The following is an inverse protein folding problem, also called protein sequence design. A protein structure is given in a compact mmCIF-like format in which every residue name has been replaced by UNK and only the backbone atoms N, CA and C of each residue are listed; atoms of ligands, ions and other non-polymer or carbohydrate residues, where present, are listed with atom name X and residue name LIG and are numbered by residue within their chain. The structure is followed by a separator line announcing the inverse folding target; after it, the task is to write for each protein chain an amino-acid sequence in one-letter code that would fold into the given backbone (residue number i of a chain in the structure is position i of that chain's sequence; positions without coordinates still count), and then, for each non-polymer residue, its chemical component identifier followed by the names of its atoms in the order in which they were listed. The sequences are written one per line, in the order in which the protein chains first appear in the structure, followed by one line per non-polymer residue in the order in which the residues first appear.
data_IF_052177483786
#
_entry.id   IF_052177483786
#
_cell.length_a   1.000
_cell.length_b   1.000
_cell.length_c   1.000
_cell.angle_alpha   90.00
_cell.angle_beta   90.00
_cell.angle_gamma   90.00
#
_symmetry.space_group_name_H-M   'P 1'
#
loop_
_entity.id
_entity.type
_entity.pdbx_description
1 polymer ?
#
# COMPACT_ATOMS: atom_id res chain seq x y z
N UNK A 1 -23.46 8.03 14.19
CA UNK A 1 -25.34 7.90 13.29
C UNK A 1 -25.00 6.98 12.24
N UNK A 2 -25.56 5.87 12.14
CA UNK A 2 -25.80 4.66 11.43
C UNK A 2 -26.51 5.43 10.28
N UNK A 3 -26.09 6.05 9.04
CA UNK A 3 -26.72 7.08 8.20
C UNK A 3 -26.30 5.95 6.73
N UNK A 4 -27.58 5.84 6.37
CA UNK A 4 -27.62 4.86 4.75
C UNK A 4 -28.53 6.53 4.16
N UNK A 5 -28.17 5.35 2.60
CA UNK A 5 -28.99 6.27 1.35
C UNK A 5 -29.45 5.77 0.15
N UNK A 6 -30.27 6.01 -0.48
CA UNK A 6 -30.63 5.18 -1.41
C UNK A 6 -30.91 6.31 -2.41
N UNK A 7 -30.09 6.12 -3.80
CA UNK A 7 -30.21 7.12 -4.78
C UNK A 7 -30.33 6.15 -6.03
N UNK A 8 -31.52 7.05 -6.90
CA UNK A 8 -31.36 6.38 -8.07
C UNK A 8 -30.59 7.26 -9.23
N UNK A 9 -30.40 6.49 -10.74
CA UNK A 9 -29.49 6.81 -11.21
C UNK A 9 -29.98 8.62 -11.88
N UNK A 10 -31.10 8.75 -12.00
CA UNK A 10 -31.42 10.53 -12.52
C UNK A 10 -31.16 11.03 -11.21
N UNK A 11 -30.90 11.04 -9.93
CA UNK A 11 -31.04 11.53 -9.24
C UNK A 11 -29.89 11.90 -8.33
N UNK A 12 -28.93 10.86 -8.70
CA UNK A 12 -27.57 10.94 -9.01
C UNK A 12 -26.88 11.97 -9.67
N UNK A 13 -27.21 11.99 -11.05
CA UNK A 13 -26.69 12.81 -12.30
C UNK A 13 -27.21 14.33 -11.55
N UNK A 14 -28.09 14.33 -11.50
CA UNK A 14 -28.75 16.37 -10.94
C UNK A 14 -27.63 16.32 -9.60
N UNK A 15 -27.58 15.44 -8.72
CA UNK A 15 -26.66 15.72 -7.37
C UNK A 15 -25.27 15.73 -7.79
N UNK A 16 -24.48 14.94 -8.72
CA UNK A 16 -23.02 14.73 -9.27
C UNK A 16 -22.84 16.58 -10.06
N UNK A 17 -24.05 16.84 -10.87
CA UNK A 17 -23.83 17.84 -11.79
C UNK A 17 -24.13 19.11 -10.74
N UNK A 18 -25.21 19.34 -9.68
CA UNK A 18 -25.33 20.61 -9.16
C UNK A 18 -25.28 20.95 -7.68
N UNK A 19 -25.07 19.54 -6.86
CA UNK A 19 -24.39 19.46 -5.61
C UNK A 19 -23.78 18.48 -5.57
N UNK A 20 -21.97 18.49 -6.27
CA UNK A 20 -21.65 17.49 -5.61
C UNK A 20 -20.96 17.64 -4.56
N UNK A 21 -20.40 18.81 -3.77
CA UNK A 21 -19.97 19.01 -2.80
C UNK A 21 -20.78 18.31 -1.55
N UNK A 22 -22.55 18.55 -1.40
CA UNK A 22 -23.08 18.42 -0.69
C UNK A 22 -23.23 16.47 -0.30
N UNK A 23 -23.54 16.29 -1.94
CA UNK A 23 -23.67 15.06 -1.86
C UNK A 23 -22.04 14.24 -1.24
N UNK A 24 -20.91 14.78 -2.04
CA UNK A 24 -20.19 14.05 -1.56
C UNK A 24 -20.08 13.87 -0.02
N UNK A 25 -20.11 14.98 0.89
CA UNK A 25 -20.14 14.96 2.48
C UNK A 25 -21.01 13.64 2.89
N UNK A 26 -22.29 13.81 2.75
CA UNK A 26 -23.12 12.76 2.71
C UNK A 26 -22.67 11.51 2.35
N UNK A 27 -22.12 11.10 0.91
CA UNK A 27 -21.71 9.84 0.93
C UNK A 27 -20.28 9.76 2.20
N UNK A 28 -19.69 10.54 2.75
CA UNK A 28 -18.58 10.08 3.42
C UNK A 28 -19.24 9.81 4.71
N UNK A 29 -19.98 10.77 5.30
CA UNK A 29 -21.19 10.32 6.55
C UNK A 29 -21.88 9.60 6.68
N UNK A 30 -22.40 8.57 5.50
CA UNK A 30 -22.73 7.52 5.36
C UNK A 30 -22.16 6.11 5.24
N UNK A 31 -22.98 5.12 6.34
CA UNK A 31 -22.33 4.03 6.28
C UNK A 31 -22.37 2.93 5.25
N UNK A 32 -23.65 3.44 4.49
CA UNK A 32 -23.81 2.38 3.72
C UNK A 32 -24.88 3.03 2.31
N UNK A 33 -24.26 3.06 1.13
CA UNK A 33 -24.88 3.40 0.30
C UNK A 33 -25.26 2.69 -0.76
N UNK A 34 -26.63 2.65 -1.50
CA UNK A 34 -27.39 1.93 -2.57
C UNK A 34 -27.36 2.80 -3.33
N UNK A 35 -26.82 2.85 -4.69
CA UNK A 35 -26.74 3.61 -5.95
C UNK A 35 -27.54 2.23 -6.85
N UNK A 36 -28.98 3.02 -7.83
CA UNK A 36 -29.88 2.20 -8.07
C UNK A 36 -29.84 2.69 -9.69
N UNK A 37 -30.18 1.74 -10.63
CA UNK A 37 -30.36 2.04 -12.18
C UNK A 37 -29.24 2.99 -12.60
N UNK A 38 -28.00 2.88 -12.68
CA UNK A 38 -26.58 3.39 -12.50
C UNK A 38 -26.32 3.22 -14.00
N UNK A 39 -25.82 4.07 -14.66
CA UNK A 39 -24.91 3.73 -15.69
C UNK A 39 -23.74 3.29 -15.79
N UNK A 40 -22.71 2.80 -16.46
CA UNK A 40 -21.53 2.43 -16.11
C UNK A 40 -20.44 3.73 -15.52
N UNK A 41 -21.03 4.80 -16.48
CA UNK A 41 -20.05 6.43 -16.53
C UNK A 41 -20.52 6.47 -15.28
N UNK A 42 -21.65 6.68 -14.24
CA UNK A 42 -21.96 6.90 -13.06
C UNK A 42 -21.57 6.07 -11.84
N UNK A 43 -21.21 5.42 -11.91
CA UNK A 43 -20.21 3.72 -11.50
C UNK A 43 -18.55 4.47 -11.23
N UNK A 44 -18.17 4.87 -12.53
CA UNK A 44 -17.23 5.40 -11.88
C UNK A 44 -17.20 6.91 -11.55
N UNK A 45 -17.89 7.60 -11.37
CA UNK A 45 -18.03 8.91 -11.23
C UNK A 45 -18.30 8.85 -9.52
N UNK A 46 -18.80 8.11 -8.95
CA UNK A 46 -19.02 7.38 -7.35
C UNK A 46 -17.68 7.54 -7.01
N UNK A 47 -16.69 6.63 -7.63
CA UNK A 47 -15.73 5.98 -7.45
C UNK A 47 -14.30 7.70 -7.43
N UNK A 48 -14.14 7.77 -8.53
CA UNK A 48 -13.85 9.20 -8.41
C UNK A 48 -13.85 10.39 -7.76
N UNK A 49 -15.02 11.04 -6.69
CA UNK A 49 -15.43 11.54 -6.03
C UNK A 49 -14.93 11.02 -4.29
N UNK A 50 -14.81 9.63 -4.56
CA UNK A 50 -14.71 8.81 -3.13
C UNK A 50 -12.81 8.73 -3.24
N UNK A 51 -12.29 9.06 -4.39
CA UNK A 51 -10.68 8.83 -4.41
C UNK A 51 -10.36 10.38 -4.40
N UNK A 52 -11.43 12.03 -4.82
CA UNK A 52 -10.09 12.91 -4.32
C UNK A 52 -10.75 13.50 -3.00
N UNK A 53 -11.28 12.45 -2.18
CA UNK A 53 -11.35 12.52 -0.64
C UNK A 53 -10.29 12.26 0.19
N UNK A 54 -9.46 11.42 -0.30
CA UNK A 54 -8.26 10.94 -0.41
C UNK A 54 -8.50 9.52 0.48
N UNK A 55 -9.60 8.76 0.00
CA UNK A 55 -9.82 7.22 0.36
C UNK A 55 -9.55 6.28 -0.37
N UNK A 56 -9.15 5.26 0.02
CA UNK A 56 -8.33 4.19 -0.37
C UNK A 56 -9.75 3.54 -1.34
N UNK A 57 -10.12 2.97 -2.26
CA UNK A 57 -11.43 2.86 -3.10
C UNK A 57 -10.71 1.32 -3.67
N UNK A 58 -11.65 0.28 -3.65
CA UNK A 58 -11.76 -0.77 -4.14
C UNK A 58 -13.37 -1.03 -4.83
N UNK A 59 -12.83 -1.40 -6.57
CA UNK A 59 -13.92 -1.51 -6.93
C UNK A 59 -13.78 -3.08 -7.32
N UNK A 60 -15.54 -3.50 -7.32
CA UNK A 60 -15.58 -5.01 -7.46
C UNK A 60 -16.92 -5.32 -8.59
N UNK A 61 -16.93 -5.72 -10.06
CA UNK A 61 -17.89 -6.23 -10.88
C UNK A 61 -17.43 -7.51 -11.74
N UNK A 62 -18.64 -8.14 -12.44
CA UNK A 62 -18.64 -9.31 -13.21
C UNK A 62 -18.54 -9.36 -14.38
N UNK A 63 -19.71 -8.24 -14.99
CA UNK A 63 -19.36 -7.32 -16.09
C UNK A 63 -18.75 -6.27 -17.10
N UNK A 64 -19.10 -6.42 -18.20
CA UNK A 64 -18.23 -4.98 -18.79
C UNK A 64 -19.01 -4.03 -18.55
N UNK A 65 -20.02 -3.27 -17.85
CA UNK A 65 -20.70 -2.69 -17.58
C UNK A 65 -19.90 -1.86 -16.20
N UNK A 66 -19.10 -2.70 -15.22
CA UNK A 66 -18.19 -2.35 -14.38
C UNK A 66 -17.02 -1.96 -14.69
N UNK A 67 -16.36 -2.23 -15.66
CA UNK A 67 -15.16 -2.03 -15.91
C UNK A 67 -14.65 -0.59 -16.24
N UNK A 68 -15.14 -0.13 -16.54
CA UNK A 68 -14.67 1.75 -16.00
C UNK A 68 -14.95 2.22 -14.08
N UNK A 69 -15.73 1.37 -14.13
CA UNK A 69 -15.62 1.36 -12.32
C UNK A 69 -14.46 0.48 -11.48
N UNK A 70 -14.47 -0.36 -12.12
CA UNK A 70 -12.76 -1.17 -11.65
C UNK A 70 -11.91 -0.66 -11.77
N UNK A 71 -11.49 0.65 -13.07
CA UNK A 71 -10.26 0.81 -13.51
C UNK A 71 -10.42 2.14 -13.06
N UNK A 72 -11.65 3.09 -12.50
CA UNK A 72 -11.47 4.09 -11.49
C UNK A 72 -11.22 3.76 -10.57
N UNK A 73 -11.16 2.52 -9.69
CA UNK A 73 -10.19 2.50 -8.53
C UNK A 73 -8.77 2.11 -8.21
N UNK A 74 -8.70 2.67 -6.69
CA UNK A 74 -7.32 2.33 -6.93
C UNK A 74 -7.01 0.32 -6.24
N UNK A 75 -8.38 -0.22 -6.20
CA UNK A 75 -7.79 -1.59 -6.71
C UNK A 75 -8.85 -2.29 -6.76
N UNK A 76 -8.67 -2.43 -8.27
CA UNK A 76 -9.94 -3.06 -9.24
C UNK A 76 -10.13 -5.09 -8.91
N UNK A 77 -11.26 -5.50 -8.81
CA UNK A 77 -12.12 -6.89 -8.70
C UNK A 77 -12.57 -7.09 -9.53
N UNK A 78 -11.82 -8.32 -10.25
CA UNK A 78 -12.74 -9.08 -11.44
C UNK A 78 -13.68 -10.35 -10.86
N UNK A 79 -15.05 -10.56 -11.01
CA UNK A 79 -15.33 -11.96 -10.98
C UNK A 79 -15.02 -12.53 -11.88
N UNK A 80 -14.46 -13.73 -12.02
CA UNK A 80 -14.67 -14.63 -13.02
C UNK A 80 -16.28 -15.17 -13.93
N UNK A 81 -17.18 -14.61 -13.96
CA UNK A 81 -18.57 -15.21 -14.42
C UNK A 81 -18.78 -16.04 -15.42
N UNK A 82 -19.98 -15.84 -15.84
CA UNK A 82 -20.83 -16.38 -17.50
C UNK A 82 -20.99 -15.75 -17.66
N UNK A 83 -21.29 -14.16 -17.20
CA UNK A 83 -21.41 -13.27 -18.16
C UNK A 83 -20.20 -12.86 -18.77
N UNK A 84 -19.08 -13.34 -19.10
CA UNK A 84 -17.85 -12.90 -19.58
C UNK A 84 -16.31 -12.63 -18.62
N UNK A 85 -15.48 -12.63 -19.36
CA UNK A 85 -14.10 -12.08 -18.73
C UNK A 85 -13.32 -10.73 -18.98
N UNK A 86 -14.52 -10.02 -19.42
CA UNK A 86 -14.63 -8.51 -19.54
C UNK A 86 -14.19 -7.59 -18.30
N UNK A 87 -14.21 -7.55 -17.06
CA UNK A 87 -14.63 -7.36 -15.87
C UNK A 87 -12.68 -8.01 -15.45
N UNK A 88 -12.85 -9.00 -15.21
CA UNK A 88 -11.58 -10.11 -15.36
C UNK A 88 -10.47 -9.52 -15.52
N UNK A 89 -10.59 -9.06 -17.39
CA UNK A 89 -9.32 -8.75 -18.06
C UNK A 89 -8.89 -7.56 -17.77
N UNK A 90 -9.72 -6.61 -16.83
CA UNK A 90 -9.40 -5.03 -16.93
C UNK A 90 -9.22 -4.54 -15.42
N UNK A 91 -9.23 -5.80 -14.28
CA UNK A 91 -9.35 -5.68 -12.92
C UNK A 91 -7.60 -6.00 -13.02
N UNK A 92 -7.16 -5.40 -11.40
CA UNK A 92 -5.85 -6.21 -11.35
C UNK A 92 -5.88 -7.47 -9.84
N UNK A 93 -7.03 -7.82 -9.48
CA UNK A 93 -7.40 -9.06 -9.31
C UNK A 93 -8.24 -9.90 -9.92
N UNK A 94 -8.40 -11.00 -10.23
CA UNK A 94 -9.55 -11.90 -10.53
C UNK A 94 -9.78 -12.51 -9.69
N UNK A 95 -11.16 -12.93 -9.09
CA UNK A 95 -11.28 -14.12 -8.21
C UNK A 95 -13.00 -14.85 -8.83
N UNK A 96 -12.77 -16.02 -8.34
CA UNK A 96 -13.97 -17.07 -8.92
C UNK A 96 -15.13 -16.63 -8.28
N UNK A 97 -15.41 -16.07 -6.77
CA UNK A 97 -16.78 -15.97 -6.79
C UNK A 97 -16.40 -14.62 -5.23
N UNK A 98 -17.16 -14.06 -4.95
CA UNK A 98 -17.44 -12.97 -4.22
C UNK A 98 -16.87 -13.60 -2.43
N UNK A 99 -17.03 -14.55 -2.40
CA UNK A 99 -16.94 -14.93 -0.77
C UNK A 99 -15.19 -15.07 -0.86
N UNK A 100 -14.25 -15.30 -1.85
CA UNK A 100 -13.07 -15.13 -1.85
C UNK A 100 -12.57 -13.37 -1.91
N UNK A 101 -13.31 -12.71 -1.82
CA UNK A 101 -13.07 -11.06 -1.44
C UNK A 101 -12.38 -11.05 -0.07
N UNK A 102 -13.22 -11.63 0.87
CA UNK A 102 -12.76 -11.66 2.23
C UNK A 102 -11.39 -12.35 2.38
N UNK A 103 -10.60 -13.45 1.94
CA UNK A 103 -9.70 -13.81 2.02
C UNK A 103 -8.38 -13.16 1.20
N UNK A 104 -8.77 -12.26 0.20
CA UNK A 104 -7.92 -11.26 -0.72
C UNK A 104 -7.75 -10.17 -0.25
N UNK A 105 -8.66 -9.72 0.77
CA UNK A 105 -8.86 -8.03 1.67
C UNK A 105 -7.37 -8.48 3.08
N UNK A 106 -8.00 -9.25 3.31
CA UNK A 106 -7.95 -9.68 5.19
C UNK A 106 -6.45 -10.41 5.20
N UNK A 107 -6.43 -11.76 4.39
CA UNK A 107 -4.75 -12.21 4.63
C UNK A 107 -4.19 -11.88 3.59
N UNK A 108 -4.57 -11.31 2.49
CA UNK A 108 -3.45 -11.35 1.70
C UNK A 108 -3.07 -9.97 1.42
N UNK A 109 -4.06 -8.63 2.08
CA UNK A 109 -3.45 -7.84 1.97
C UNK A 109 -3.25 -7.09 2.94
N UNK A 110 -3.07 -7.94 3.88
CA UNK A 110 -2.36 -7.55 5.23
C UNK A 110 -0.75 -7.95 5.33
N UNK A 111 -0.86 -8.98 4.56
CA UNK A 111 0.41 -9.73 4.27
C UNK A 111 1.34 -8.82 3.51
N UNK A 112 0.63 -8.27 2.45
CA UNK A 112 1.45 -7.28 1.43
C UNK A 112 1.93 -5.93 2.04
N UNK A 113 1.08 -5.29 2.73
CA UNK A 113 0.89 -4.22 2.98
C UNK A 113 2.17 -4.28 4.23
N UNK A 114 2.49 -5.15 5.51
CA UNK A 114 3.17 -5.37 6.17
C UNK A 114 4.22 -5.91 5.69
N UNK A 115 4.59 -6.59 4.71
CA UNK A 115 5.95 -7.12 4.17
C UNK A 115 6.66 -5.93 3.23
N UNK A 116 5.72 -4.91 2.57
CA UNK A 116 6.10 -4.15 1.57
C UNK A 116 6.34 -2.70 2.44
N UNK A 117 5.87 -2.56 3.92
CA UNK A 117 6.48 -1.31 5.25
C UNK A 117 7.73 -1.80 5.32
N UNK A 118 8.14 -3.20 5.87
CA UNK A 118 9.36 -3.72 5.92
C UNK A 118 10.44 -3.74 5.39
N UNK A 119 10.39 -4.00 4.02
CA UNK A 119 10.94 -3.94 2.85
C UNK A 119 11.47 -2.45 2.58
N UNK A 120 10.47 -1.53 2.59
CA UNK A 120 11.07 -0.36 2.06
C UNK A 120 11.50 0.38 3.63
N UNK A 121 11.20 0.14 4.41
CA UNK A 121 11.90 0.54 5.41
C UNK A 121 13.44 0.20 5.83
N UNK A 122 13.57 -1.28 5.11
CA UNK A 122 14.57 -1.80 5.98
C UNK A 122 15.88 -1.56 4.54
N UNK A 123 15.32 -1.00 2.89
CA UNK A 123 16.23 -0.47 2.02
C UNK A 123 16.94 0.83 2.17
N UNK A 124 15.75 1.95 3.22
CA UNK A 124 16.51 2.69 3.67
C UNK A 124 17.52 2.83 4.43
N UNK A 125 17.26 1.97 5.38
CA UNK A 125 18.35 1.74 6.72
C UNK A 125 19.58 0.94 6.32
N UNK A 126 19.71 0.20 5.14
CA UNK A 126 20.94 -0.72 4.44
C UNK A 126 21.53 0.40 3.63
N UNK A 127 21.06 1.87 3.27
CA UNK A 127 21.41 2.31 2.31
C UNK A 127 21.67 3.40 3.10
N UNK A 128 21.05 3.83 4.19
CA UNK A 128 21.57 5.13 5.45
C UNK A 128 23.25 4.66 6.01
N UNK A 129 23.14 2.83 6.21
CA UNK A 129 24.45 2.63 6.94
C UNK A 129 25.60 2.95 5.94
N UNK A 130 25.42 2.06 4.64
CA UNK A 130 26.85 2.25 3.91
C UNK A 130 27.35 4.08 3.73
N UNK A 131 25.99 4.80 3.95
CA UNK A 131 26.10 6.57 3.29
C UNK A 131 26.59 6.99 4.64
N UNK A 132 26.55 6.81 5.89
CA UNK A 132 27.24 7.02 6.63
C UNK A 132 28.67 6.77 6.97
N UNK A 133 28.98 5.46 6.71
CA UNK A 133 29.86 4.74 6.98
C UNK A 133 31.16 5.45 5.82
N UNK A 134 30.49 6.46 4.86
CA UNK A 134 31.14 6.28 3.54
C UNK A 134 31.68 7.75 4.09
N UNK A 135 30.69 8.70 4.21
CA UNK A 135 30.77 10.16 5.30
C UNK A 135 31.62 10.46 6.00
N UNK A 136 31.55 9.01 7.29
CA UNK A 136 32.66 8.97 8.31
C UNK A 136 34.13 8.71 7.95
N UNK A 137 34.47 7.90 6.71
CA UNK A 137 35.87 7.65 6.26
C UNK A 137 35.75 9.11 5.34
N UNK A 138 34.92 10.08 5.17
CA UNK A 138 35.24 11.26 4.43
C UNK A 138 35.92 12.19 5.19
N UNK A 139 35.61 12.43 6.22
CA UNK A 139 35.88 12.98 7.27
C UNK A 139 37.32 12.84 7.96
N UNK A 140 37.75 11.80 7.59
CA UNK A 140 39.13 10.94 8.39
C UNK A 140 39.88 11.08 7.06
N UNK A 141 39.88 11.00 5.96
CA UNK A 141 40.69 10.94 4.45
C UNK A 141 40.69 12.59 4.19
N UNK A 142 40.15 13.55 5.20
CA UNK A 142 40.37 15.20 4.74
C UNK A 142 39.28 15.41 3.59
N UNK A 143 38.13 15.03 3.40
CA UNK A 143 37.52 15.20 2.57
C UNK A 143 38.54 15.05 0.67
N UNK A 144 39.25 14.26 0.69
CA UNK A 144 39.68 14.20 -0.74
C UNK A 144 39.13 13.56 -1.83
N UNK A 145 37.65 13.15 -1.49
CA UNK A 145 36.72 13.02 -2.62
C UNK A 145 37.06 11.13 -2.47
N UNK A 146 38.03 10.67 -1.77
CA UNK A 146 38.23 8.56 -2.32
C UNK A 146 37.24 7.95 -1.89
N UNK A 147 36.35 6.86 -2.33
CA UNK A 147 35.49 6.14 -1.74
C UNK A 147 36.18 5.18 -0.88
N UNK A 148 35.54 4.62 0.38
CA UNK A 148 36.08 3.32 0.81
C UNK A 148 36.17 1.88 0.31
N UNK A 149 34.69 1.94 -0.40
CA UNK A 149 34.16 1.22 -1.32
C UNK A 149 34.54 0.92 -2.10
N UNK A 150 35.14 -0.13 -3.22
CA UNK A 150 34.79 0.01 -4.76
C UNK A 150 33.20 -0.28 -5.31
N UNK A 151 33.02 0.33 -6.09
CA UNK A 151 31.62 0.17 -6.94
C UNK A 151 31.32 -1.18 -7.04
N UNK A 152 31.85 -2.48 -7.41
CA UNK A 152 32.24 -3.71 -7.12
C UNK A 152 31.99 -4.50 -6.31
N UNK A 153 32.42 -3.82 -4.70
CA UNK A 153 31.80 -4.32 -3.44
C UNK A 153 30.03 -3.70 -3.10
N UNK A 154 29.91 -2.30 -3.34
CA UNK A 154 28.74 -1.70 -3.33
C UNK A 154 27.58 -2.29 -4.03
N UNK A 155 28.12 -2.88 -5.35
CA UNK A 155 27.38 -4.02 -5.90
C UNK A 155 26.92 -4.96 -5.18
N UNK A 156 27.42 -5.92 -4.90
CA UNK A 156 27.64 -6.89 -4.07
C UNK A 156 26.68 -6.72 -2.46
N UNK A 157 26.48 -5.51 -2.44
CA UNK A 157 26.06 -5.33 -0.95
C UNK A 157 24.43 -4.62 -0.94
N UNK A 158 24.61 -4.00 -1.99
CA UNK A 158 23.04 -3.76 -2.84
C UNK A 158 22.07 -5.55 -3.13
N UNK A 159 23.09 -6.35 -4.12
CA UNK A 159 22.42 -7.41 -4.36
C UNK A 159 22.28 -8.47 -2.89
N UNK A 160 23.17 -8.69 -2.19
CA UNK A 160 23.24 -9.26 -1.29
C UNK A 160 22.39 -9.12 0.14
N UNK A 161 22.11 -7.81 0.62
CA UNK A 161 21.55 -7.26 1.63
C UNK A 161 20.24 -6.73 1.11
N UNK A 162 20.19 -6.68 -0.03
CA UNK A 162 18.35 -6.46 -0.71
C UNK A 162 17.41 -7.87 -0.88
N UNK A 163 18.10 -8.82 -1.47
CA UNK A 163 17.84 -10.27 -2.02
C UNK A 163 17.23 -11.26 -0.54
N UNK A 164 18.42 -10.84 0.74
CA UNK A 164 18.01 -12.15 1.93
C UNK A 164 16.49 -11.37 2.57
N UNK A 165 16.40 -10.14 2.82
CA UNK A 165 15.22 -10.02 3.44
C UNK A 165 13.98 -10.59 2.68
N UNK A 166 14.07 -9.88 1.36
CA UNK A 166 13.18 -10.40 0.03
C UNK A 166 12.72 -11.83 0.41
N UNK A 167 13.65 -12.73 0.63
CA UNK A 167 13.05 -14.06 0.68
C UNK A 167 12.99 -14.37 1.87
N UNK A 168 13.55 -14.15 2.88
CA UNK A 168 12.64 -13.97 4.43
C UNK A 168 11.11 -13.43 4.31
N UNK A 169 11.14 -12.39 3.84
CA UNK A 169 10.03 -11.80 4.14
C UNK A 169 8.62 -12.62 3.01
N UNK A 170 9.01 -13.12 2.63
CA UNK A 170 8.09 -13.86 1.14
C UNK A 170 7.68 -15.10 2.43
N UNK A 171 8.10 -15.67 3.05
CA UNK A 171 8.25 -16.74 4.26
C UNK A 171 7.09 -16.17 5.22
N UNK A 172 7.57 -14.92 5.86
CA UNK A 172 7.63 -14.52 7.12
C UNK A 172 6.07 -14.45 7.29
N UNK A 173 5.31 -14.66 8.03
CA UNK A 173 3.72 -14.84 8.51
C UNK A 173 3.72 -13.87 10.05
N UNK A 174 3.42 -12.95 10.14
CA UNK A 174 3.45 -12.40 11.08
C UNK A 174 1.98 -12.63 12.61
N UNK A 175 1.20 -12.93 11.53
CA UNK A 175 -0.27 -13.86 12.05
C UNK A 175 -0.32 -15.12 11.74
N UNK A 176 -1.21 -16.35 11.70
CA UNK A 176 -1.73 -17.54 11.13
C UNK A 176 -3.17 -16.78 10.44
N UNK A 177 -2.92 -17.49 9.83
CA UNK A 177 -4.08 -16.97 8.35
C UNK A 177 -5.80 -17.12 9.09
N UNK A 178 -5.93 -18.26 9.64
CA UNK A 178 -7.26 -18.87 10.44
C UNK A 178 -7.46 -17.33 11.71
N UNK A 179 -6.25 -16.65 12.64
CA UNK A 179 -6.58 -15.93 13.07
C UNK A 179 -7.10 -14.20 12.51
N UNK A 180 -6.10 -14.04 11.37
CA UNK A 180 -7.02 -12.71 10.51
C UNK A 180 -8.21 -13.07 10.27
N UNK A 181 -8.56 -13.93 9.87
CA UNK A 181 -9.99 -14.25 9.09
C UNK A 181 -11.36 -14.55 10.34
N UNK A 182 -10.85 -15.05 11.74
CA UNK A 182 -11.46 -14.83 12.79
C UNK A 182 -11.46 -13.33 13.15
N UNK A 183 -10.65 -12.50 13.31
CA UNK A 183 -10.58 -10.89 13.93
C UNK A 183 -10.35 -9.84 12.68
N UNK A 184 -11.75 -9.57 11.87
CA UNK A 184 -11.27 -8.64 11.01
C UNK A 184 -10.80 -7.30 11.08
N UNK A 185 -10.64 -6.54 12.22
CA UNK A 185 -10.62 -5.77 13.00
C UNK A 185 -9.53 -5.20 13.19
N UNK A 186 -8.42 -6.36 12.63
CA UNK A 186 -6.84 -6.07 12.69
C UNK A 186 -6.68 -5.04 11.33
N UNK A 187 -7.53 -5.38 10.80
CA UNK A 187 -7.35 -4.69 9.19
C UNK A 187 -7.55 -3.12 9.64
N UNK A 188 -8.06 -2.37 10.68
CA UNK A 188 -8.46 -1.02 10.99
C UNK A 188 -7.08 -0.71 11.52
N UNK A 189 -6.34 -1.13 11.93
CA UNK A 189 -4.48 -0.92 12.54
C UNK A 189 -3.57 -0.78 10.71
N UNK A 190 -4.20 -1.74 9.79
CA UNK A 190 -2.80 -1.82 8.51
C UNK A 190 -3.77 -0.46 8.01
N UNK A 191 -5.14 -0.07 7.80
CA UNK A 191 -5.31 1.19 7.17
C UNK A 191 -4.88 2.28 7.93
N UNK A 192 -4.98 2.28 9.13
CA UNK A 192 -4.44 3.84 9.88
C UNK A 192 -2.74 3.89 9.24
N UNK A 193 -2.22 3.27 8.43
CA UNK A 193 -0.77 3.69 8.21
C UNK A 193 -0.07 3.75 8.83
N UNK A 194 0.19 2.97 10.09
CA UNK A 194 0.87 3.16 11.10
C UNK A 194 2.18 2.52 11.00
N UNK A 195 2.57 2.06 9.96
CA UNK A 195 3.96 1.05 9.84
C UNK A 195 4.36 2.00 8.49
N UNK A 196 3.81 2.58 7.72
CA UNK A 196 4.43 3.63 7.00
C UNK A 196 4.49 5.42 7.68
N UNK A 197 5.09 5.82 8.88
CA UNK A 197 4.86 7.12 9.29
C UNK A 197 6.24 7.66 9.35
N UNK A 198 6.22 8.75 9.67
CA UNK A 198 7.68 10.00 9.09
C UNK A 198 8.37 9.09 10.83
N UNK A 199 7.72 8.89 11.64
CA UNK A 199 8.21 8.43 13.15
C UNK A 199 8.80 7.61 13.13
N UNK A 200 7.97 6.10 12.14
CA UNK A 200 8.80 5.02 12.05
C UNK A 200 10.21 5.25 11.36
N UNK A 201 9.88 5.78 10.43
CA UNK A 201 11.80 6.28 9.53
C UNK A 201 12.40 6.78 10.19
N UNK A 202 12.21 7.73 11.08
CA UNK A 202 12.74 8.27 12.12
C UNK A 202 13.67 7.86 12.89
N UNK A 203 12.85 6.25 13.61
CA UNK A 203 13.34 5.25 14.41
C UNK A 203 14.42 4.74 13.56
N UNK A 204 13.80 4.08 12.32
CA UNK A 204 14.65 3.27 11.27
C UNK A 204 16.24 4.59 11.31
N UNK A 205 15.81 5.70 11.00
CA UNK A 205 17.34 6.18 10.62
C UNK A 205 18.16 6.56 12.40
N UNK A 206 17.77 6.69 13.41
CA UNK A 206 17.64 6.53 14.60
C UNK A 206 19.12 5.11 14.39
N UNK A 207 18.07 4.34 14.47
CA UNK A 207 19.18 2.57 13.98
C UNK A 207 20.55 2.61 13.69
N UNK A 208 20.15 3.50 12.43
CA UNK A 208 21.16 3.19 11.32
C UNK A 208 22.75 4.32 12.05
N UNK A 209 22.47 5.17 12.66
CA UNK A 209 23.43 5.82 13.14
C UNK A 209 23.79 4.83 14.48
N UNK A 210 22.89 4.58 15.02
CA UNK A 210 24.06 3.57 16.46
C UNK A 210 24.55 2.33 16.02
N UNK A 211 24.10 1.69 14.62
CA UNK A 211 24.94 0.83 14.37
C UNK A 211 26.15 1.67 13.27
N UNK A 212 26.38 2.10 12.91
CA UNK A 212 27.31 2.80 12.08
C UNK A 212 28.27 3.14 13.36
N UNK A 213 27.92 4.22 14.78
CA UNK A 213 28.93 4.44 15.41
C UNK A 213 29.95 3.10 15.84
N UNK A 214 30.06 2.41 16.09
CA UNK A 214 30.64 1.19 17.18
C UNK A 214 31.92 0.98 15.55
N UNK A 215 31.29 0.63 14.27
CA UNK A 215 32.07 0.50 12.56
C UNK A 215 33.07 1.88 12.59
N UNK A 216 32.76 2.83 13.07
CA UNK A 216 33.39 3.90 12.61
C UNK A 216 34.66 4.52 14.16
N UNK A 217 34.17 3.94 15.43
CA UNK A 217 35.02 4.21 16.76
C UNK A 217 35.84 2.74 16.69
N UNK A 218 35.70 1.77 15.57
CA UNK A 218 36.91 0.61 15.89
C UNK A 218 38.03 0.54 14.54
N UNK A 219 37.05 1.26 13.79
CA UNK A 219 37.73 1.60 12.21
C UNK A 219 38.77 2.72 12.42
N UNK A 220 38.62 3.80 13.02
CA UNK A 220 39.34 4.51 13.32
C UNK A 220 40.81 4.50 14.56
N UNK A 221 40.63 3.44 15.41
CA UNK A 221 41.84 2.74 15.92
C UNK A 221 42.49 1.45 15.24
N UNK A 222 42.73 1.14 14.18
CA UNK A 222 43.18 0.45 13.51
C UNK A 222 43.95 0.57 12.13
N UNK A 223 43.97 2.49 12.02
CA UNK A 223 44.68 3.27 10.84
C UNK A 223 45.62 4.60 11.72
#
# INVERSE_FOLDING_TARGET
QDVAFVVDGWALEIALKHYRKAFTELAILSRTAICCRVTPSQKAQLVEILKSCDYRTLAIGDGGNDVRMIQQADIGVGISGREGLQAARAADYSIGKFRFLRRLILVHGRYSYNRTAFLSQYSFYKSLVICFIQIFFSFISGVSGTSLFNSVSLMAYNVFYTSIPVLVSVLDKDLSEETVMQHPQILFYCQAGRLLNPSTFAGWFGRSLFHVSPVSFFGCNYY
#
